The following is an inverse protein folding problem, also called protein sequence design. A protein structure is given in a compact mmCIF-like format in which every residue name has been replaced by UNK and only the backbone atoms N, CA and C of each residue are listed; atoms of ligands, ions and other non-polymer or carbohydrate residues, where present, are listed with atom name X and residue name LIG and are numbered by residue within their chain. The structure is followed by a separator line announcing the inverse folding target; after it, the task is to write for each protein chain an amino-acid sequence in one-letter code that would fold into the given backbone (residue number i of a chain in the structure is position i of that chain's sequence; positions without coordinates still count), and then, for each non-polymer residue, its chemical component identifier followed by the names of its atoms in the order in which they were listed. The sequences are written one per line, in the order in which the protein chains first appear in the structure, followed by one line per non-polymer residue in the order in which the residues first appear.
data_IF_690192547442
#
_entry.id   IF_690192547442
#
_cell.length_a   1.000
_cell.length_b   1.000
_cell.length_c   1.000
_cell.angle_alpha   90.00
_cell.angle_beta   90.00
_cell.angle_gamma   90.00
#
_symmetry.space_group_name_H-M   'P 1'
#
loop_
_entity.id
_entity.type
_entity.pdbx_description
1 polymer ?
#
# COMPACT_ATOMS: atom_id res chain seq x y z
N UNK A 1 80.98 -48.93 40.00
CA UNK A 1 80.80 -50.15 40.66
C UNK A 1 79.40 -50.00 41.08
N UNK A 2 78.11 -50.99 41.26
CA UNK A 2 77.71 -51.40 41.55
C UNK A 2 76.80 -50.51 42.59
N UNK A 3 75.24 -50.66 42.82
CA UNK A 3 74.25 -51.43 42.79
C UNK A 3 72.80 -50.63 42.98
N UNK A 4 71.59 -50.70 42.26
CA UNK A 4 70.75 -51.57 42.50
C UNK A 4 69.74 -51.00 41.60
N UNK A 5 68.94 -51.82 41.11
CA UNK A 5 67.54 -51.90 40.79
C UNK A 5 66.49 -51.76 41.49
N UNK A 6 65.42 -51.68 41.46
CA UNK A 6 63.91 -53.00 40.91
C UNK A 6 62.70 -52.24 41.21
N UNK A 7 62.37 -52.92 39.97
CA UNK A 7 60.83 -52.45 39.39
C UNK A 7 59.43 -52.98 40.60
N UNK A 8 58.01 -52.34 40.12
CA UNK A 8 57.29 -53.34 39.90
C UNK A 8 55.60 -51.99 40.43
N UNK A 9 54.72 -52.19 39.03
CA UNK A 9 53.94 -52.74 39.06
C UNK A 9 52.60 -52.03 39.52
N UNK A 10 51.69 -51.33 39.25
CA UNK A 10 50.39 -51.63 39.48
C UNK A 10 49.33 -51.46 40.78
N UNK A 11 48.09 -50.33 39.78
CA UNK A 11 46.53 -50.14 40.34
C UNK A 11 46.56 -49.68 41.63
N UNK A 12 45.41 -48.73 41.44
CA UNK A 12 44.89 -48.52 42.38
C UNK A 12 43.66 -47.22 42.39
N UNK A 13 42.12 -47.30 42.18
CA UNK A 13 41.38 -46.11 42.15
C UNK A 13 41.63 -45.20 43.40
N UNK A 14 40.87 -43.94 43.19
CA UNK A 14 39.55 -43.22 44.09
C UNK A 14 40.67 -42.05 44.77
N UNK A 15 40.16 -40.65 44.31
CA UNK A 15 39.65 -39.37 45.12
C UNK A 15 38.91 -38.63 45.01
N UNK A 16 37.98 -38.73 45.28
CA UNK A 16 36.70 -37.37 45.77
C UNK A 16 37.05 -36.09 45.76
N UNK A 17 36.20 -34.91 45.01
CA UNK A 17 35.77 -34.18 44.87
C UNK A 17 36.48 -33.03 45.68
N UNK A 18 37.03 -31.77 46.04
CA UNK A 18 36.49 -30.78 46.12
C UNK A 18 36.92 -29.43 45.47
N UNK A 19 35.77 -28.82 45.23
CA UNK A 19 35.04 -27.02 44.76
C UNK A 19 36.02 -26.21 45.17
N UNK A 20 36.57 -25.42 44.36
CA UNK A 20 36.35 -23.91 44.88
C UNK A 20 35.95 -23.55 42.90
N UNK A 21 35.70 -22.14 43.36
CA UNK A 21 34.54 -21.64 42.27
C UNK A 21 35.30 -20.54 41.46
N UNK A 22 35.18 -20.72 40.38
CA UNK A 22 35.68 -19.89 39.51
C UNK A 22 35.58 -18.34 39.31
N UNK A 23 36.76 -17.46 39.22
CA UNK A 23 36.39 -16.16 38.32
C UNK A 23 36.57 -16.25 37.48
N UNK A 24 35.49 -16.55 36.31
CA UNK A 24 35.83 -16.24 35.18
C UNK A 24 35.16 -15.20 34.82
N UNK A 25 36.19 -13.88 34.30
CA UNK A 25 35.92 -12.64 33.57
C UNK A 25 35.35 -13.55 32.00
N UNK A 26 34.13 -12.87 32.38
CA UNK A 26 33.11 -12.64 31.08
C UNK A 26 33.21 -12.07 30.00
N UNK A 27 34.28 -12.12 29.03
CA UNK A 27 34.46 -11.28 28.19
C UNK A 27 33.28 -10.80 27.38
N UNK A 28 33.09 -9.30 28.08
CA UNK A 28 31.74 -8.80 26.82
C UNK A 28 31.51 -9.49 25.54
N UNK A 29 30.72 -10.28 25.10
CA UNK A 29 30.39 -10.50 23.83
C UNK A 29 29.83 -8.95 23.31
N UNK A 30 30.80 -8.81 21.92
CA UNK A 30 30.24 -7.62 21.31
C UNK A 30 28.81 -7.01 21.40
N UNK A 31 28.46 -6.54 22.28
CA UNK A 31 27.09 -6.45 22.07
C UNK A 31 26.58 -6.55 20.76
N UNK A 32 25.42 -7.28 20.78
CA UNK A 32 24.35 -7.02 19.62
C UNK A 32 23.88 -5.60 19.67
N UNK A 33 23.85 -5.14 18.27
CA UNK A 33 23.59 -3.74 17.94
C UNK A 33 22.12 -4.12 18.29
N UNK A 34 21.32 -3.24 18.70
CA UNK A 34 19.43 -3.49 18.96
C UNK A 34 19.31 -2.51 18.42
N UNK A 35 19.53 -2.73 16.66
CA UNK A 35 18.89 -1.92 15.91
C UNK A 35 17.52 -1.98 15.98
N UNK A 36 17.19 -1.34 16.92
CA UNK A 36 15.66 -0.92 16.61
C UNK A 36 15.24 -0.55 15.61
N UNK A 37 14.47 -0.83 14.97
CA UNK A 37 13.98 -0.21 13.51
C UNK A 37 13.30 0.87 13.98
N UNK A 38 13.45 2.55 13.23
CA UNK A 38 12.78 3.34 13.62
C UNK A 38 11.54 3.34 13.30
N UNK A 39 10.49 4.01 13.85
CA UNK A 39 9.09 4.33 13.60
C UNK A 39 8.65 5.35 14.08
N UNK A 40 7.80 5.85 12.69
CA UNK A 40 7.28 7.44 12.67
C UNK A 40 5.50 7.54 13.06
N UNK A 41 4.88 8.28 13.35
CA UNK A 41 3.61 8.04 13.25
C UNK A 41 3.45 9.47 12.01
N UNK A 42 1.99 9.04 11.19
CA UNK A 42 1.89 9.56 10.08
C UNK A 42 0.71 9.44 9.50
N UNK A 43 -0.44 10.72 9.24
CA UNK A 43 -1.73 9.74 9.01
C UNK A 43 -2.31 9.15 9.98
N UNK A 44 -2.05 8.77 10.99
CA UNK A 44 -2.89 8.17 11.74
C UNK A 44 -2.39 6.90 12.51
N UNK A 45 -1.02 6.47 11.30
CA UNK A 45 -0.97 5.06 10.99
C UNK A 45 0.77 4.68 11.41
N UNK A 46 1.17 3.87 11.93
CA UNK A 46 2.76 3.98 12.18
C UNK A 46 3.57 3.15 11.11
N UNK A 47 4.64 3.89 10.90
CA UNK A 47 5.21 3.71 9.95
C UNK A 47 7.11 3.21 10.26
N UNK A 48 7.94 2.53 9.67
CA UNK A 48 8.90 1.96 10.23
C UNK A 48 9.58 2.90 8.18
N UNK A 49 11.03 3.11 8.89
CA UNK A 49 11.16 3.49 8.24
C UNK A 49 12.82 2.76 7.97
N UNK A 50 12.92 2.98 6.60
CA UNK A 50 13.84 1.83 6.05
C UNK A 50 15.66 2.70 6.19
N UNK A 51 16.45 1.70 6.51
CA UNK A 51 17.85 2.23 6.36
C UNK A 51 18.74 1.00 6.17
N UNK A 52 20.13 1.48 5.25
CA UNK A 52 21.03 0.82 5.20
C UNK A 52 21.81 0.81 3.63
N UNK A 53 22.87 0.10 3.11
CA UNK A 53 23.00 0.67 1.66
C UNK A 53 23.33 -0.91 1.14
N UNK A 54 22.88 -0.34 -0.48
CA UNK A 54 22.93 -1.51 -1.64
C UNK A 54 21.74 -2.09 -1.38
N UNK A 55 20.52 -1.42 -0.79
CA UNK A 55 19.47 -2.08 -1.09
C UNK A 55 18.32 -1.37 -2.17
N UNK A 56 17.42 -2.09 -2.53
CA UNK A 56 16.47 -1.97 -3.55
C UNK A 56 15.28 -1.25 -3.30
N UNK A 57 14.47 -0.22 -3.69
CA UNK A 57 14.81 -0.98 -5.45
C UNK A 57 16.17 0.14 -5.96
N UNK A 58 16.71 -0.53 -6.86
CA UNK A 58 18.57 -0.05 -7.15
C UNK A 58 19.48 -0.29 -6.24
N UNK A 59 20.29 -0.08 -6.89
CA UNK A 59 21.68 -0.39 -5.63
C UNK A 59 21.60 0.91 -4.46
N UNK A 60 20.34 1.44 -3.91
CA UNK A 60 20.59 2.72 -3.40
C UNK A 60 20.91 2.35 -1.75
N UNK A 61 21.58 3.57 -0.94
CA UNK A 61 21.59 4.02 0.52
C UNK A 61 20.25 4.33 1.04
N UNK A 62 20.03 3.96 2.02
CA UNK A 62 18.58 4.71 2.51
C UNK A 62 18.68 4.95 4.06
N UNK A 63 18.44 6.63 4.52
CA UNK A 63 19.04 6.50 6.00
C UNK A 63 17.51 6.45 6.82
N UNK A 64 17.57 6.19 7.74
CA UNK A 64 16.30 6.67 9.33
C UNK A 64 16.49 7.75 9.47
N UNK A 65 17.41 8.58 9.67
CA UNK A 65 17.71 9.76 10.26
C UNK A 65 16.67 10.73 9.97
N UNK A 66 16.70 11.48 10.77
CA UNK A 66 15.37 12.64 11.41
C UNK A 66 15.44 13.79 9.96
N UNK A 67 17.02 13.59 9.51
CA UNK A 67 17.06 14.83 8.14
C UNK A 67 16.74 14.33 7.17
N UNK A 68 16.55 12.75 6.88
CA UNK A 68 15.85 12.01 5.71
C UNK A 68 14.24 11.79 5.75
N UNK A 69 14.11 11.48 6.80
CA UNK A 69 12.43 11.47 7.05
C UNK A 69 11.57 11.57 8.50
N UNK A 70 11.14 12.96 8.13
CA UNK A 70 10.33 13.24 9.56
C UNK A 70 9.12 13.77 9.05
N UNK A 71 8.11 13.98 10.27
CA UNK A 71 6.86 14.19 10.65
C UNK A 71 7.08 15.53 11.00
N UNK A 72 6.55 16.68 10.21
CA UNK A 72 6.70 18.41 10.50
C UNK A 72 6.09 18.90 11.53
N UNK A 73 5.50 20.12 12.38
CA UNK A 73 5.08 20.29 12.88
C UNK A 73 3.15 20.69 12.62
N UNK A 74 3.35 20.93 11.05
CA UNK A 74 1.77 20.62 10.52
C UNK A 74 1.07 18.97 10.22
N UNK A 75 2.07 17.92 10.65
CA UNK A 75 1.90 16.60 10.62
C UNK A 75 2.12 16.54 9.26
N UNK A 76 2.72 16.58 7.94
CA UNK A 76 3.39 16.24 7.00
C UNK A 76 4.60 15.25 7.34
N UNK A 77 4.49 14.36 6.25
CA UNK A 77 5.48 13.45 5.87
C UNK A 77 6.21 14.10 4.88
N UNK A 78 8.12 13.98 5.07
CA UNK A 78 8.87 14.41 4.59
C UNK A 78 9.71 12.95 4.36
N UNK A 79 9.83 13.17 3.09
CA UNK A 79 11.13 12.26 2.73
C UNK A 79 11.92 12.63 1.73
N UNK A 80 13.38 12.59 1.75
CA UNK A 80 14.23 13.32 1.41
C UNK A 80 15.70 12.44 0.87
N UNK A 81 15.95 12.94 -0.42
CA UNK A 81 17.17 12.48 -1.13
C UNK A 81 18.54 13.36 -1.08
N UNK A 82 19.51 13.12 0.18
CA UNK A 82 20.42 14.14 0.23
C UNK A 82 21.31 13.49 0.21
N UNK A 83 22.62 14.29 0.41
CA UNK A 83 23.89 13.35 0.37
C UNK A 83 24.83 13.75 2.02
N UNK A 84 25.30 12.46 2.67
CA UNK A 84 25.55 12.32 3.68
C UNK A 84 26.96 11.97 3.45
N UNK A 85 27.93 13.19 3.57
CA UNK A 85 29.37 12.86 3.90
C UNK A 85 29.91 12.62 2.23
N UNK A 86 28.77 12.98 1.46
CA UNK A 86 29.20 13.16 -0.08
C UNK A 86 28.62 11.52 -0.99
N UNK A 87 28.09 10.83 0.08
CA UNK A 87 27.22 9.86 -0.56
C UNK A 87 25.78 9.90 -0.10
N UNK A 88 24.99 9.80 -1.98
CA UNK A 88 23.61 9.87 -1.56
C UNK A 88 23.11 8.62 -0.90
N UNK A 89 21.94 9.21 -0.05
CA UNK A 89 20.95 8.47 0.25
C UNK A 89 19.71 8.88 0.33
N UNK A 90 18.65 7.76 0.09
CA UNK A 90 17.23 8.04 -0.55
C UNK A 90 16.65 7.65 1.32
N UNK A 91 15.06 7.50 0.63
CA UNK A 91 14.19 8.09 2.11
C UNK A 91 13.10 6.43 1.10
N UNK A 92 12.59 5.83 2.53
CA UNK A 92 11.45 4.75 2.31
C UNK A 92 10.69 4.54 3.61
N UNK A 93 9.54 4.49 3.67
CA UNK A 93 8.82 4.19 4.97
C UNK A 93 7.52 3.09 4.43
N UNK A 94 7.46 2.73 5.70
CA UNK A 94 6.24 1.18 5.26
C UNK A 94 5.39 0.47 6.15
N UNK A 95 4.24 0.92 6.14
CA UNK A 95 2.90 0.36 7.23
C UNK A 95 3.65 -0.78 8.40
N UNK A 96 3.30 -0.77 9.39
CA UNK A 96 3.33 -2.02 10.42
C UNK A 96 2.55 -2.90 9.76
N UNK A 97 0.97 -2.50 9.52
CA UNK A 97 -0.15 -3.34 9.28
C UNK A 97 -0.45 -3.39 8.02
N UNK A 98 -0.62 -4.79 7.85
CA UNK A 98 -1.13 -5.04 6.11
C UNK A 98 -2.23 -4.24 5.57
N UNK A 99 -1.66 -3.76 4.11
CA UNK A 99 -2.84 -3.19 3.36
C UNK A 99 -3.92 -4.50 3.30
N UNK A 100 -5.41 -3.61 2.80
CA UNK A 100 -6.45 -4.45 2.20
C UNK A 100 -6.91 -3.64 0.96
N UNK A 101 -7.89 -4.49 0.17
CA UNK A 101 -9.01 -3.83 -0.34
C UNK A 101 -9.48 -2.29 0.21
N UNK A 102 -9.74 -1.47 -0.70
CA UNK A 102 -9.88 -0.28 -0.90
C UNK A 102 -9.50 0.63 -1.17
N UNK A 103 -10.09 2.37 -1.15
CA UNK A 103 -9.20 3.55 -1.21
C UNK A 103 -7.74 4.09 -0.44
N UNK A 104 -7.04 4.13 -1.65
CA UNK A 104 -5.95 4.48 -0.94
C UNK A 104 -5.69 6.47 -1.43
N UNK A 105 -5.61 7.17 -1.11
CA UNK A 105 -5.58 8.56 -1.43
C UNK A 105 -4.37 9.55 -0.33
N UNK A 106 -3.60 9.45 -1.46
CA UNK A 106 -2.63 10.79 -0.88
C UNK A 106 -2.50 12.12 -1.25
N UNK A 107 -2.20 12.87 -0.76
CA UNK A 107 -1.97 14.47 -1.17
C UNK A 107 -0.72 14.53 -0.80
N UNK A 108 -0.27 15.00 -1.79
CA UNK A 108 1.18 15.61 -1.85
C UNK A 108 0.97 17.09 -1.82
N UNK A 109 2.64 17.65 -1.26
CA UNK A 109 3.04 18.88 -1.73
C UNK A 109 4.35 19.20 -2.12
N UNK A 110 4.77 18.73 -3.26
CA UNK A 110 5.65 18.90 -4.29
C UNK A 110 5.31 18.72 -5.94
N UNK A 111 6.48 19.40 -6.36
CA UNK A 111 6.86 19.19 -8.07
C UNK A 111 7.27 18.58 -8.35
N UNK A 112 6.33 17.14 -7.98
CA UNK A 112 6.84 15.69 -8.80
C UNK A 112 7.00 15.95 -10.34
N UNK A 113 6.41 17.04 -10.98
CA UNK A 113 7.09 17.23 -12.62
C UNK A 113 8.29 17.66 -12.79
N UNK A 114 8.82 18.29 -11.80
CA UNK A 114 9.54 19.09 -11.54
C UNK A 114 11.09 18.09 -11.56
N UNK A 115 10.88 16.95 -11.01
CA UNK A 115 11.82 15.80 -10.27
C UNK A 115 13.21 15.60 -11.26
N UNK A 116 14.59 15.34 -10.91
CA UNK A 116 15.46 14.92 -11.90
C UNK A 116 15.27 13.74 -12.58
N UNK A 117 15.34 13.39 -13.42
CA UNK A 117 15.14 12.06 -14.43
C UNK A 117 15.61 11.26 -13.71
N UNK A 118 16.54 11.09 -12.54
CA UNK A 118 17.35 10.22 -12.03
C UNK A 118 16.16 9.71 -10.51
N UNK A 119 15.16 10.71 -10.24
CA UNK A 119 14.03 10.65 -9.46
C UNK A 119 13.32 9.70 -9.56
N UNK A 120 12.99 8.98 -8.34
CA UNK A 120 11.02 8.05 -8.35
C UNK A 120 10.81 8.77 -7.16
N UNK A 121 9.46 9.10 -7.17
CA UNK A 121 9.02 9.20 -5.94
C UNK A 121 7.99 8.56 -6.20
N UNK A 122 7.30 7.31 -5.00
CA UNK A 122 6.11 6.06 -5.34
C UNK A 122 5.35 6.13 -3.96
N UNK A 123 3.84 6.44 -3.79
CA UNK A 123 3.19 5.77 -2.84
C UNK A 123 2.91 4.29 -3.60
N UNK A 124 2.78 3.48 -2.72
CA UNK A 124 2.56 1.94 -3.57
C UNK A 124 2.32 0.65 -2.70
N UNK A 125 1.47 0.12 -3.11
CA UNK A 125 1.45 -1.64 -2.59
C UNK A 125 2.26 -2.56 -2.37
N UNK A 126 3.22 -2.60 -1.76
CA UNK A 126 3.93 -4.16 -2.06
C UNK A 126 3.38 -5.41 -1.27
N UNK A 127 3.97 -6.28 -1.79
CA UNK A 127 4.37 -7.77 -1.23
C UNK A 127 5.47 -8.59 -1.74
N UNK A 128 5.46 -8.46 -2.87
CA UNK A 128 6.52 -8.67 -3.52
C UNK A 128 6.72 -8.12 -5.23
N UNK A 129 7.56 -8.90 -6.05
CA UNK A 129 8.29 -8.35 -7.16
C UNK A 129 6.66 -8.91 -8.61
N UNK A 130 5.97 -9.76 -8.27
CA UNK A 130 4.80 -9.96 -8.92
C UNK A 130 2.99 -9.67 -7.95
N UNK A 131 3.61 -8.28 -6.85
CA UNK A 131 2.49 -8.20 -6.06
C UNK A 131 2.56 -6.91 -6.07
N UNK A 132 2.18 -6.45 -6.93
CA UNK A 132 2.26 -4.15 -6.55
C UNK A 132 1.36 -3.81 -7.15
N UNK A 133 0.96 -2.49 -6.78
CA UNK A 133 0.29 -1.52 -7.38
C UNK A 133 0.67 -0.20 -6.96
N UNK A 134 1.58 0.84 -8.00
CA UNK A 134 2.65 1.16 -7.97
C UNK A 134 1.36 2.78 -8.58
N UNK A 135 1.87 3.90 -8.22
CA UNK A 135 1.82 5.33 -8.63
C UNK A 135 3.43 5.82 -8.24
N UNK A 136 3.73 6.14 -9.87
CA UNK A 136 5.18 6.44 -9.88
C UNK A 136 5.37 7.94 -10.52
N UNK A 137 6.03 8.72 -9.94
CA UNK A 137 6.53 9.81 -10.69
C UNK A 137 8.23 9.96 -10.43
N UNK A 138 8.36 9.55 -11.90
CA UNK A 138 9.97 9.10 -12.53
C UNK A 138 9.75 9.06 -13.89
N UNK A 139 11.14 9.84 -13.89
CA UNK A 139 11.77 9.54 -16.01
C UNK A 139 12.39 8.25 -16.12
N UNK A 140 12.42 7.82 -15.43
CA UNK A 140 13.00 6.38 -15.16
C UNK A 140 15.00 6.67 -16.12
N UNK A 141 15.61 7.96 -15.60
CA UNK A 141 16.98 8.36 -16.32
C UNK A 141 16.43 8.84 -16.86
N UNK A 142 15.66 8.92 -18.28
CA UNK A 142 15.25 9.36 -19.79
C UNK A 142 14.75 10.74 -19.44
N UNK A 143 15.17 11.94 -19.96
CA UNK A 143 14.51 13.32 -19.67
C UNK A 143 13.15 13.40 -20.99
N UNK A 144 13.27 11.96 -21.57
CA UNK A 144 12.04 12.39 -22.55
C UNK A 144 10.99 11.52 -22.25
N UNK A 145 10.92 10.75 -21.26
CA UNK A 145 10.18 9.70 -20.55
C UNK A 145 8.68 10.99 -19.91
N UNK A 146 7.72 10.58 -19.88
CA UNK A 146 7.02 10.64 -18.96
C UNK A 146 7.19 11.00 -17.61
N UNK A 147 6.31 11.93 -17.18
CA UNK A 147 6.63 12.02 -15.75
C UNK A 147 5.75 11.05 -14.81
N UNK A 148 4.85 10.74 -15.36
CA UNK A 148 3.46 9.79 -14.89
C UNK A 148 3.60 8.13 -14.96
N UNK A 149 3.53 7.38 -14.37
CA UNK A 149 3.06 6.18 -14.30
C UNK A 149 2.00 5.55 -13.21
N UNK A 150 1.23 4.81 -14.05
CA UNK A 150 0.21 4.09 -13.32
C UNK A 150 0.63 2.45 -13.58
N UNK A 151 1.26 1.59 -12.15
CA UNK A 151 1.45 0.24 -12.52
C UNK A 151 0.48 -0.97 -12.22
N UNK A 152 0.43 -2.48 -12.21
CA UNK A 152 0.46 -2.92 -11.49
C UNK A 152 1.53 -4.23 -11.93
N UNK A 153 2.09 -4.41 -10.93
CA UNK A 153 3.05 -5.36 -11.37
C UNK A 153 2.81 -6.90 -11.66
N UNK A 154 3.68 -7.45 -12.90
CA UNK A 154 4.67 -7.04 -13.61
C UNK A 154 4.43 -6.26 -14.63
N UNK A 155 5.04 -5.12 -14.57
CA UNK A 155 5.38 -3.41 -15.78
C UNK A 155 5.56 -4.12 -16.96
N UNK A 156 6.34 -5.21 -16.91
CA UNK A 156 6.78 -5.89 -18.30
C UNK A 156 5.24 -6.77 -19.24
N UNK A 157 4.30 -6.75 -18.57
CA UNK A 157 3.47 -7.61 -19.20
C UNK A 157 2.34 -6.31 -19.73
N UNK A 158 2.07 -6.41 -21.21
CA UNK A 158 1.43 -5.85 -21.97
C UNK A 158 -0.46 -5.36 -21.22
N UNK A 159 -0.23 -4.08 -20.83
CA UNK A 159 -1.37 -3.68 -20.47
C UNK A 159 -1.53 -3.12 -18.90
N UNK A 160 -0.55 -3.83 -18.24
CA UNK A 160 0.24 -3.31 -16.77
C UNK A 160 0.57 -2.11 -16.28
N UNK A 161 1.30 -1.31 -17.27
CA UNK A 161 1.92 -0.23 -17.32
C UNK A 161 1.03 1.13 -17.80
N UNK A 162 0.62 2.40 -17.59
CA UNK A 162 0.33 3.24 -17.82
C UNK A 162 1.15 4.79 -17.74
N UNK A 163 1.96 4.86 -18.46
CA UNK A 163 2.87 6.46 -18.02
C UNK A 163 1.93 7.67 -18.93
N UNK A 164 2.33 8.50 -18.36
CA UNK A 164 1.23 9.59 -18.66
C UNK A 164 2.20 10.94 -18.15
N UNK A 165 1.76 12.22 -18.59
CA UNK A 165 2.32 13.07 -18.28
C UNK A 165 1.68 14.36 -17.55
N UNK A 166 2.36 14.57 -16.57
CA UNK A 166 2.50 15.67 -15.59
C UNK A 166 2.49 16.92 -15.16
N UNK A 167 1.71 17.83 -15.76
CA UNK A 167 2.28 19.31 -15.63
C UNK A 167 1.62 19.91 -14.83
N UNK A 168 2.23 20.61 -13.66
CA UNK A 168 1.65 21.19 -12.41
C UNK A 168 1.72 22.37 -12.64
N UNK A 169 0.68 23.32 -12.38
CA UNK A 169 1.04 25.05 -11.76
C UNK A 169 1.11 24.97 -10.29
N UNK A 170 1.17 24.03 -9.76
CA UNK A 170 1.13 24.06 -7.95
C UNK A 170 1.51 22.92 -7.34
N UNK A 171 2.09 23.19 -6.36
CA UNK A 171 2.10 21.51 -5.84
C UNK A 171 1.41 20.99 -5.24
N UNK A 172 0.29 21.40 -4.72
CA UNK A 172 -0.81 20.35 -4.49
C UNK A 172 -1.64 19.67 -5.44
N UNK A 173 -1.40 18.27 -5.02
CA UNK A 173 -2.14 16.98 -5.74
C UNK A 173 -3.01 15.93 -4.77
N UNK A 174 -3.59 15.63 -5.08
CA UNK A 174 -4.28 14.32 -4.67
C UNK A 174 -3.92 12.79 -6.22
N UNK A 175 -3.29 11.45 -5.36
CA UNK A 175 -3.23 10.59 -5.97
C UNK A 175 -3.74 9.46 -5.65
N UNK A 176 -4.82 8.85 -6.04
CA UNK A 176 -5.64 7.26 -5.68
C UNK A 176 -5.53 6.26 -6.25
N UNK A 177 -5.24 5.41 -5.54
CA UNK A 177 -6.21 3.81 -6.25
C UNK A 177 -7.39 3.14 -5.38
N UNK A 178 -8.35 3.26 -6.29
CA UNK A 178 -9.44 2.01 -5.78
C UNK A 178 -8.71 0.85 -5.89
N UNK A 179 -8.39 -0.15 -5.20
CA UNK A 179 -7.80 -1.09 -5.04
C UNK A 179 -8.84 -3.00 -4.84
N UNK A 180 -9.72 -3.37 -5.85
CA UNK A 180 -11.12 -4.11 -5.82
C UNK A 180 -10.23 -5.79 -6.54
N UNK A 181 -10.53 -6.55 -6.15
CA UNK A 181 -10.26 -7.79 -6.46
C UNK A 181 -10.59 -8.20 -8.04
N UNK A 182 -11.00 -7.24 -8.76
CA UNK A 182 -11.06 -7.39 -10.40
C UNK A 182 -10.92 -6.05 -10.85
N UNK A 183 -10.65 -4.65 -10.35
CA UNK A 183 -10.31 -3.69 -10.61
C UNK A 183 -9.07 -3.20 -9.69
N UNK A 184 -8.50 -2.09 -10.51
CA UNK A 184 -7.69 -1.03 -10.13
C UNK A 184 -8.10 0.22 -10.61
N UNK A 185 -8.58 1.15 -10.01
CA UNK A 185 -9.05 2.40 -10.86
C UNK A 185 -8.06 3.71 -9.68
N UNK A 186 -7.31 3.68 -11.14
CA UNK A 186 -6.15 4.93 -10.83
C UNK A 186 -6.78 6.37 -10.68
N UNK A 187 -6.42 7.28 -10.35
CA UNK A 187 -6.82 8.54 -10.58
C UNK A 187 -5.90 9.72 -9.63
N UNK A 188 -5.38 10.93 -10.31
CA UNK A 188 -4.75 12.00 -10.07
C UNK A 188 -4.75 13.40 -10.29
N UNK A 189 -5.11 14.23 -9.52
CA UNK A 189 -5.78 15.34 -9.49
C UNK A 189 -4.95 16.64 -8.98
N UNK A 190 -5.24 17.63 -9.75
CA UNK A 190 -4.64 18.83 -9.32
C UNK A 190 -5.65 19.06 -7.73
N UNK A 191 -4.82 19.98 -6.98
CA UNK A 191 -5.59 20.27 -5.64
C UNK A 191 -5.51 19.32 -4.62
N UNK A 192 -5.98 19.24 -3.32
CA UNK A 192 -6.11 18.26 -2.72
C UNK A 192 -7.56 17.86 -2.17
N UNK A 193 -8.53 17.06 -3.13
CA UNK A 193 -9.63 16.84 -3.49
C UNK A 193 -9.47 14.85 -3.68
N UNK A 194 -11.18 14.43 -2.73
CA UNK A 194 -11.42 13.25 -2.65
C UNK A 194 -12.00 12.72 -4.65
N UNK A 195 -12.61 14.01 -4.93
CA UNK A 195 -13.48 13.64 -6.11
C UNK A 195 -13.10 15.28 -6.91
N UNK A 196 -12.85 15.10 -8.34
CA UNK A 196 -12.36 16.42 -8.46
C UNK A 196 -14.02 17.05 -8.90
N UNK A 197 -13.45 18.46 -8.03
CA UNK A 197 -14.26 19.56 -8.50
C UNK A 197 -15.35 20.12 -9.80
N UNK A 198 -14.34 19.57 -11.03
CA UNK A 198 -14.52 19.98 -12.05
C UNK A 198 -13.67 19.04 -13.23
N UNK A 199 -13.98 18.40 -14.10
CA UNK A 199 -13.37 17.30 -15.00
C UNK A 199 -11.82 18.06 -15.21
N UNK A 200 -11.82 19.43 -15.79
CA UNK A 200 -10.55 20.03 -15.51
C UNK A 200 -9.17 19.77 -14.60
N UNK A 201 -9.70 19.45 -13.28
CA UNK A 201 -9.08 19.16 -12.11
C UNK A 201 -7.97 17.44 -12.07
N UNK A 202 -9.05 16.81 -13.41
CA UNK A 202 -8.00 15.78 -13.30
C UNK A 202 -6.81 15.45 -14.28
N UNK A 203 -5.88 15.08 -13.59
CA UNK A 203 -4.41 14.86 -14.59
C UNK A 203 -4.34 13.41 -15.76
N UNK A 204 -4.97 12.91 -14.98
CA UNK A 204 -4.94 11.19 -15.24
C UNK A 204 -6.01 10.08 -14.30
N UNK A 205 -6.64 9.70 -15.54
CA UNK A 205 -7.46 8.60 -14.80
C UNK A 205 -7.49 7.18 -15.58
N UNK A 206 -7.14 6.10 -14.59
CA UNK A 206 -7.11 4.83 -15.35
C UNK A 206 -7.97 3.62 -14.53
N UNK A 207 -8.66 2.88 -15.39
CA UNK A 207 -9.12 1.39 -14.84
C UNK A 207 -8.32 0.27 -15.36
N UNK A 208 -8.05 -0.21 -14.44
CA UNK A 208 -6.81 -1.27 -14.76
C UNK A 208 -7.87 -2.88 -14.44
N UNK A 209 -8.50 -3.55 -15.23
CA UNK A 209 -8.96 -4.96 -15.56
C UNK A 209 -8.32 -5.90 -15.64
N UNK A 210 -6.57 -5.93 -15.90
CA UNK A 210 -6.25 -6.89 -16.46
C UNK A 210 -5.98 -7.77 -15.46
N UNK A 211 -4.80 -9.25 -15.94
CA UNK A 211 -5.31 -10.57 -15.03
C UNK A 211 -4.14 -10.34 -14.01
N UNK A 212 -3.49 -8.97 -13.50
CA UNK A 212 -2.04 -9.24 -12.72
C UNK A 212 -3.14 -8.18 -10.95
N UNK A 213 -4.02 -8.40 -10.87
CA UNK A 213 -4.35 -7.63 -9.69
C UNK A 213 -3.90 -8.70 -8.80
N UNK A 214 -3.23 -7.70 -7.75
CA UNK A 214 -2.58 -8.68 -6.41
C UNK A 214 -3.82 -8.85 -5.55
N UNK A 215 -3.96 -10.60 -5.10
CA UNK A 215 -4.81 -10.44 -4.08
C UNK A 215 -4.31 -10.25 -2.71
N UNK A 216 -5.50 -9.71 -1.45
CA UNK A 216 -5.19 -9.35 -0.59
C UNK A 216 -3.97 -10.15 0.18
N UNK A 217 -3.10 -9.91 1.10
CA UNK A 217 -2.28 -11.10 1.92
C UNK A 217 -1.71 -9.85 2.79
N UNK A 218 -1.32 -10.84 3.87
CA UNK A 218 -0.52 -10.42 5.07
C UNK A 218 0.82 -9.64 4.98
N UNK A 219 1.27 -9.74 3.83
CA UNK A 219 2.79 -9.22 3.68
C UNK A 219 2.63 -7.80 2.24
N UNK A 220 1.48 -7.83 2.53
CA UNK A 220 1.04 -6.68 1.56
C UNK A 220 1.05 -5.29 2.13
N UNK A 221 1.75 -4.51 1.96
CA UNK A 221 1.89 -2.99 3.02
C UNK A 221 2.05 -2.04 2.25
N UNK A 222 1.50 -1.13 2.65
CA UNK A 222 1.19 0.44 2.11
C UNK A 222 2.85 1.30 2.26
N UNK A 223 3.44 1.67 1.20
CA UNK A 223 4.76 2.14 0.83
C UNK A 223 4.76 3.57 0.33
N UNK A 224 5.79 4.26 0.80
CA UNK A 224 6.15 5.27 0.01
C UNK A 224 7.81 5.72 0.19
N UNK A 225 8.17 6.06 -0.83
CA UNK A 225 9.56 5.71 -1.36
C UNK A 225 9.70 7.28 -2.23
N UNK A 226 11.26 7.83 -2.41
CA UNK A 226 12.14 8.72 -2.66
C UNK A 226 13.53 7.98 -2.68
N UNK A 227 13.34 7.48 -4.25
CA UNK A 227 14.54 7.01 -4.25
C UNK A 227 15.28 7.30 -6.12
N UNK A 228 16.71 6.68 -5.97
CA UNK A 228 17.43 6.91 -7.09
C UNK A 228 17.68 5.90 -8.28
N UNK A 229 16.95 6.08 -9.63
CA UNK A 229 17.07 4.64 -10.40
C UNK A 229 18.50 4.37 -11.12
N UNK A 230 18.03 3.34 -10.62
CA UNK A 230 19.97 2.35 -10.93
C UNK A 230 21.24 2.77 -9.50
N UNK A 231 20.78 3.49 -9.17
CA UNK A 231 21.17 4.34 -7.67
C UNK A 231 22.05 5.43 -8.18
N UNK A 232 22.16 6.19 -9.57
CA UNK A 232 22.99 7.02 -9.93
C UNK A 232 21.97 8.54 -8.85
N UNK A 233 23.06 9.77 -9.04
CA UNK A 233 22.87 10.50 -8.54
C UNK A 233 21.93 11.42 -9.40
N UNK A 234 21.40 12.81 -8.72
CA UNK A 234 20.73 13.14 -9.71
C UNK A 234 21.25 14.28 -10.40
N UNK A 235 21.02 14.14 -12.12
CA UNK A 235 21.78 15.09 -12.98
C UNK A 235 22.39 16.27 -12.51
N UNK A 236 21.06 17.12 -12.07
CA UNK A 236 21.64 18.30 -11.56
C UNK A 236 22.51 18.71 -10.09
N UNK A 237 22.61 17.29 -10.00
CA UNK A 237 23.01 17.13 -8.82
C UNK A 237 22.82 17.61 -7.48
N UNK A 238 21.63 18.22 -7.06
CA UNK A 238 20.83 18.56 -6.27
C UNK A 238 19.77 17.36 -5.22
N UNK A 239 19.73 18.42 -4.07
CA UNK A 239 18.99 17.41 -2.89
C UNK A 239 17.01 17.43 -3.49
N UNK A 240 17.03 16.03 -3.30
CA UNK A 240 14.73 16.27 -3.85
C UNK A 240 14.42 15.71 -2.19
N UNK A 241 13.06 16.80 -2.00
CA UNK A 241 12.11 16.17 -1.42
C UNK A 241 10.83 15.93 -1.65
N UNK A 242 10.26 14.84 -1.33
CA UNK A 242 8.71 14.70 -0.93
C UNK A 242 7.62 14.81 0.03
N UNK A 243 7.00 15.50 -0.08
CA UNK A 243 6.10 15.88 0.98
C UNK A 243 5.03 15.22 0.92
N UNK A 244 4.28 14.69 1.76
CA UNK A 244 3.05 14.18 1.66
C UNK A 244 2.13 15.04 2.73
N UNK A 245 1.22 15.39 2.32
CA UNK A 245 0.17 15.87 3.24
C UNK A 245 -0.71 15.29 4.18
N UNK A 246 -1.04 13.97 4.10
CA UNK A 246 -2.08 13.46 4.15
C UNK A 246 -2.11 11.70 3.74
N UNK A 247 -2.55 10.79 3.83
CA UNK A 247 -3.08 9.22 3.52
C UNK A 247 -4.40 8.79 4.22
N UNK A 248 -5.26 8.85 3.22
CA UNK A 248 -6.57 8.43 3.55
C UNK A 248 -7.01 7.15 3.03
N UNK A 249 -6.79 6.42 4.11
CA UNK A 249 -7.63 5.20 3.47
C UNK A 249 -8.75 4.21 4.34
N UNK A 250 -9.55 3.90 3.03
CA UNK A 250 -11.02 3.77 3.20
C UNK A 250 -10.90 1.94 2.91
N UNK A 251 -11.22 1.28 3.77
CA UNK A 251 -10.57 -0.08 3.62
C UNK A 251 -12.28 -0.66 3.44
N UNK A 252 -12.48 -1.96 2.39
CA UNK A 252 -13.19 -2.27 2.61
C UNK A 252 -13.68 -2.55 0.60
N UNK A 253 -14.37 -3.57 0.05
CA UNK A 253 -14.67 -4.28 -0.65
C UNK A 253 -15.83 -2.71 -1.43
N UNK A 254 -15.57 -2.02 -2.33
CA UNK A 254 -16.90 -0.56 -2.83
C UNK A 254 -17.24 -1.35 -4.57
N UNK A 255 -18.73 -1.98 -3.58
CA UNK A 255 -19.75 -2.44 -4.64
C UNK A 255 -20.71 -1.15 -5.04
N UNK A 256 -20.67 -0.56 -5.99
CA UNK A 256 -21.35 0.21 -6.60
C UNK A 256 -23.14 -0.35 -6.39
N UNK A 257 -24.18 0.63 -5.96
CA UNK A 257 -25.26 0.31 -5.68
C UNK A 257 -26.05 -0.55 -7.18
N UNK A 258 -27.04 -1.71 -7.37
CA UNK A 258 -27.65 -1.61 -8.63
C UNK A 258 -28.54 -0.41 -8.52
N UNK A 259 -28.82 0.27 -10.10
CA UNK A 259 -29.92 0.94 -10.63
C UNK A 259 -30.79 -0.01 -10.69
N UNK A 260 -31.95 0.18 -9.61
CA UNK A 260 -32.99 -0.53 -9.49
C UNK A 260 -34.28 0.53 -10.31
N UNK A 261 -34.87 -0.28 -11.00
CA UNK A 261 -36.18 0.28 -11.79
C UNK A 261 -37.24 -1.13 -11.38
N UNK A 262 -37.99 -0.42 -11.13
CA UNK A 262 -39.60 -0.62 -10.18
C UNK A 262 -40.97 -0.61 -11.65
N UNK A 263 -41.26 -1.75 -12.11
CA UNK A 263 -42.36 -1.48 -13.02
C UNK A 263 -43.59 -2.77 -12.62
N UNK A 264 -44.78 -2.69 -13.38
CA UNK A 264 -45.79 -3.49 -12.85
C UNK A 264 -46.48 -4.22 -14.53
N UNK A 265 -46.45 -5.45 -14.09
CA UNK A 265 -47.55 -6.02 -14.97
C UNK A 265 -49.01 -5.51 -15.44
N UNK A 266 -49.39 -6.13 -16.54
CA UNK A 266 -50.90 -5.92 -16.48
C UNK A 266 -52.25 -6.45 -15.71
N UNK A 267 -51.06 -7.61 -15.27
CA UNK A 267 -51.98 -8.25 -14.24
C UNK A 267 -51.50 -8.15 -12.72
N UNK A 268 -50.64 -7.03 -12.28
CA UNK A 268 -50.40 -6.52 -11.30
C UNK A 268 -49.10 -6.46 -10.23
N UNK A 269 -48.51 -7.46 -10.95
CA UNK A 269 -47.30 -8.19 -10.32
C UNK A 269 -46.28 -7.03 -10.35
N UNK A 270 -45.30 -7.06 -9.32
CA UNK A 270 -44.22 -6.22 -9.10
C UNK A 270 -42.96 -6.85 -9.96
N UNK A 271 -42.37 -5.85 -10.84
CA UNK A 271 -41.35 -6.23 -11.60
C UNK A 271 -40.08 -5.24 -11.15
N UNK A 272 -39.15 -5.70 -10.28
CA UNK A 272 -37.83 -5.28 -9.96
C UNK A 272 -36.76 -5.78 -11.11
N UNK A 273 -36.19 -4.46 -11.85
CA UNK A 273 -34.65 -4.69 -12.41
C UNK A 273 -33.76 -4.30 -12.24
N UNK A 274 -32.52 -4.41 -12.20
CA UNK A 274 -31.36 -3.45 -12.17
C UNK A 274 -30.15 -3.29 -13.29
N UNK A 275 -29.55 -3.25 -13.31
CA UNK A 275 -28.30 -3.24 -14.34
C UNK A 275 -27.26 -3.92 -13.63
N UNK A 276 -26.79 -5.32 -14.38
CA UNK A 276 -25.67 -5.63 -14.15
C UNK A 276 -24.51 -4.65 -13.02
N UNK A 277 -24.03 -4.94 -11.97
CA UNK A 277 -22.86 -4.74 -11.41
C UNK A 277 -21.85 -5.27 -11.64
N UNK A 278 -20.91 -3.91 -11.87
CA UNK A 278 -19.56 -5.21 -12.30
C UNK A 278 -19.49 -5.91 -11.23
N UNK A 279 -19.12 -7.19 -11.86
CA UNK A 279 -18.51 -8.15 -10.56
C UNK A 279 -19.23 -8.59 -9.20
N UNK A 280 -20.18 -8.03 -9.39
CA UNK A 280 -21.33 -8.61 -8.23
C UNK A 280 -21.63 -10.47 -8.68
N UNK A 281 -21.50 -11.30 -7.74
CA UNK A 281 -21.39 -12.71 -7.43
C UNK A 281 -23.12 -12.49 -7.58
N UNK A 282 -23.76 -11.90 -6.76
CA UNK A 282 -25.06 -11.96 -6.01
C UNK A 282 -25.80 -10.97 -5.91
N UNK A 283 -27.01 -10.88 -5.92
CA UNK A 283 -27.84 -9.72 -5.48
C UNK A 283 -28.81 -9.84 -4.13
N UNK A 284 -28.76 -8.62 -3.24
CA UNK A 284 -29.85 -8.82 -2.49
C UNK A 284 -30.75 -8.19 -2.17
N UNK A 285 -32.26 -8.08 -2.58
CA UNK A 285 -33.12 -7.65 -2.90
C UNK A 285 -33.89 -7.42 -1.25
N UNK A 286 -33.86 -6.22 -1.03
CA UNK A 286 -34.09 -5.36 0.69
C UNK A 286 -35.76 -5.01 0.60
N UNK A 287 -36.65 -4.76 0.88
CA UNK A 287 -37.88 -4.48 1.14
C UNK A 287 -37.91 -3.82 2.70
N UNK A 288 -38.65 -2.22 2.69
CA UNK A 288 -39.34 -1.52 3.49
C UNK A 288 -40.39 -0.99 3.53
N UNK A 289 -41.41 -0.76 4.42
CA UNK A 289 -42.39 0.07 4.81
C UNK A 289 -42.19 1.51 5.01
N UNK A 290 -40.83 2.22 4.78
CA UNK A 290 -40.72 3.51 4.79
C UNK A 290 -39.14 4.07 4.04
N UNK A 291 -39.06 4.77 3.00
CA UNK A 291 -37.66 5.37 3.03
C UNK A 291 -36.52 5.34 3.65
N UNK A 292 -35.78 4.52 3.19
CA UNK A 292 -34.86 4.37 4.19
C UNK A 292 -32.90 4.42 3.66
N UNK A 293 -32.51 5.09 4.49
CA UNK A 293 -31.26 5.27 4.34
C UNK A 293 -30.35 3.84 3.78
N UNK A 294 -29.39 3.67 2.28
CA UNK A 294 -29.08 2.77 2.35
C UNK A 294 -27.90 2.03 3.42
N UNK A 295 -27.99 0.40 3.70
CA UNK A 295 -27.70 -0.28 5.04
C UNK A 295 -28.33 0.15 6.47
N UNK A 296 -29.34 0.94 6.33
CA UNK A 296 -30.09 0.88 7.70
C UNK A 296 -30.63 -0.84 7.76
N UNK A 297 -30.49 -0.87 9.08
CA UNK A 297 -30.97 -2.19 10.03
C UNK A 297 -32.44 -2.21 9.84
N UNK A 298 -33.31 -1.19 9.26
CA UNK A 298 -34.65 -1.67 8.97
C UNK A 298 -35.25 -1.98 7.58
N UNK A 299 -33.76 -2.22 6.93
CA UNK A 299 -33.93 -2.91 5.58
C UNK A 299 -34.52 -4.52 5.52
N UNK A 300 -35.33 -5.13 5.11
CA UNK A 300 -35.32 -6.97 5.66
C UNK A 300 -34.87 -6.96 3.87
N UNK A 301 -34.24 -8.10 4.17
CA UNK A 301 -34.04 -9.22 3.12
C UNK A 301 -35.70 -10.22 2.86
N UNK A 302 -35.48 -9.59 1.58
CA UNK A 302 -36.99 -10.43 0.98
C UNK A 302 -35.88 -11.22 -0.09
N UNK A 303 -35.42 -11.21 -1.01
CA UNK A 303 -34.67 -12.17 -1.63
C UNK A 303 -33.38 -12.40 -2.11
N UNK A 304 -32.43 -13.14 -1.88
CA UNK A 304 -30.75 -13.30 -2.51
C UNK A 304 -31.08 -14.04 -3.69
N UNK A 305 -30.57 -13.57 -4.85
CA UNK A 305 -30.65 -14.15 -6.32
C UNK A 305 -29.24 -13.58 -6.73
N UNK A 306 -28.85 -14.32 -8.54
CA UNK A 306 -27.86 -14.15 -9.05
C UNK A 306 -28.37 -13.63 -10.28
N UNK A 307 -29.56 -13.37 -10.26
CA UNK A 307 -30.42 -12.75 -11.75
C UNK A 307 -30.32 -11.14 -11.41
N UNK A 308 -30.23 -10.22 -12.43
CA UNK A 308 -30.67 -9.15 -12.65
C UNK A 308 -32.09 -8.56 -12.31
N UNK A 309 -33.30 -9.55 -12.44
CA UNK A 309 -34.46 -9.48 -11.70
C UNK A 309 -34.92 -10.15 -10.98
N UNK A 310 -36.32 -9.60 -10.51
CA UNK A 310 -37.38 -10.65 -9.90
C UNK A 310 -38.52 -10.13 -9.57
N UNK A 311 -39.94 -11.03 -9.85
CA UNK A 311 -41.01 -10.92 -10.03
C UNK A 311 -41.49 -11.33 -8.70
N UNK A 312 -42.10 -10.04 -8.16
CA UNK A 312 -43.07 -10.43 -7.06
C UNK A 312 -44.28 -10.51 -7.19
N UNK A 313 -45.15 -11.90 -6.50
CA UNK A 313 -46.56 -12.00 -6.60
C UNK A 313 -47.21 -11.01 -6.40
N UNK A 314 -48.65 -11.28 -6.79
CA UNK A 314 -50.10 -10.09 -6.11
C UNK A 314 -49.94 -10.02 -4.47
N UNK A 315 -49.79 -9.07 -4.44
CA UNK A 315 -49.67 -8.49 -2.55
C UNK A 315 -48.78 -8.00 -2.01
N UNK A 316 -47.48 -7.87 -2.70
CA UNK A 316 -46.40 -7.30 -2.00
C UNK A 316 -46.81 -5.92 -1.60
N UNK A 317 -46.65 -5.63 -0.29
CA UNK A 317 -48.17 -4.43 0.33
C UNK A 317 -46.78 -3.59 0.88
N UNK A 318 -45.07 -3.63 0.31
CA UNK A 318 -44.04 -3.03 0.86
C UNK A 318 -44.05 -1.92 -0.09
N UNK A 319 -43.61 -0.94 -0.07
CA UNK A 319 -43.46 0.85 -0.82
C UNK A 319 -42.37 0.64 -1.11
N UNK A 320 -41.56 0.82 -0.39
CA UNK A 320 -39.61 0.50 -0.81
C UNK A 320 -39.09 -0.84 -0.80
N UNK A 321 -38.21 -0.15 -1.78
CA UNK A 321 -37.11 -1.87 -2.40
C UNK A 321 -36.01 -1.07 -2.76
N UNK A 322 -34.55 -1.89 -2.57
CA UNK A 322 -33.65 -1.49 -2.47
C UNK A 322 -32.60 -2.83 -2.78
N UNK A 323 -31.87 -2.63 -3.98
CA UNK A 323 -30.91 -4.12 -4.13
C UNK A 323 -29.46 -3.77 -3.64
N UNK A 324 -28.94 -4.54 -3.51
CA UNK A 324 -27.63 -4.47 -2.73
C UNK A 324 -26.66 -5.74 -3.73
N UNK A 325 -25.70 -4.69 -4.35
CA UNK A 325 -24.76 -6.44 -5.23
C UNK A 325 -23.69 -6.84 -4.04
N UNK A 326 -23.27 -7.82 -4.13
CA UNK A 326 -22.87 -8.56 -3.17
C UNK A 326 -21.47 -9.07 -3.60
N UNK A 327 -20.80 -9.34 -3.09
CA UNK A 327 -19.43 -9.81 -3.55
C UNK A 327 -18.93 -10.26 -2.13
N UNK A 328 -18.22 -11.52 -2.40
CA UNK A 328 -17.71 -12.07 -1.07
C UNK A 328 -16.36 -11.69 -0.34
#
# INVERSE_FOLDING_TARGET
MKRIQLTFSLLGLLALELILPGLLIAGEAPGAENTTQRVINFAGRYWWVKNGKNLGPGPNNFSDSEESVWVDDAGKLHLKIRQIGGVWHCAEVWTLEPAGYGNYLFYLESRVDLYDPNVVAAPFLYADDLREIDIEFSRWGDPDYPCGSYTVQPYSIPGNNHPFEVELEGSWTSHSFLWQPDFVHFRSLHGHYDEPPHSSYVIEDWLYEGPSIPAESTDMKLNINLWLMSGLPPINGQETELVVSDVIITLGIFIEPPDLQISRTDTGQIILNWNEVPNALSYVVLEADAPLPVGDPGWIELEATSLTSILLEQGAEKKFYCVKAVRE
#
